data_IF_042699802075
#
_entry.id   IF_042699802075
#
_cell.length_a   1.000
_cell.length_b   1.000
_cell.length_c   1.000
_cell.angle_alpha   90.00
_cell.angle_beta   90.00
_cell.angle_gamma   90.00
#
_symmetry.space_group_name_H-M   'P 1'
#
loop_
_entity.id
_entity.type
_entity.pdbx_description
1 polymer ?
#
# COMPACT_ATOMS: atom_id res chain seq x y z
N UNK A 1 -13.68 16.19 -6.93
CA UNK A 1 -12.47 17.30 -6.46
C UNK A 1 -11.65 17.35 -7.26
N UNK A 2 -11.32 18.63 -7.56
CA UNK A 2 -10.22 18.83 -8.69
C UNK A 2 -8.80 19.04 -7.54
N UNK A 3 -7.65 18.73 -8.34
CA UNK A 3 -6.26 18.77 -8.03
C UNK A 3 -6.17 20.03 -6.75
N UNK A 4 -6.42 21.30 -7.12
CA UNK A 4 -6.17 22.31 -6.60
C UNK A 4 -6.86 22.04 -5.39
N UNK A 5 -8.46 22.21 -5.17
CA UNK A 5 -9.24 21.45 -3.35
C UNK A 5 -8.43 20.16 -2.95
N UNK A 6 -7.62 18.89 -3.40
CA UNK A 6 -6.82 18.18 -2.94
C UNK A 6 -6.10 18.43 -2.19
N UNK A 7 -5.47 19.35 -2.90
CA UNK A 7 -4.10 20.06 -2.14
C UNK A 7 -4.33 20.52 -1.12
N UNK A 8 -4.99 21.66 -1.07
CA UNK A 8 -5.47 22.24 -0.05
C UNK A 8 -5.80 21.57 1.59
N UNK A 9 -6.96 20.76 0.49
CA UNK A 9 -7.33 19.69 1.75
C UNK A 9 -6.37 18.79 2.90
N UNK A 10 -5.18 18.20 2.15
CA UNK A 10 -4.09 17.47 2.30
C UNK A 10 -3.16 18.57 3.50
N UNK A 11 -3.20 20.07 2.93
CA UNK A 11 -2.36 21.05 3.58
C UNK A 11 -3.01 21.08 4.79
N UNK A 12 -4.50 21.41 5.19
CA UNK A 12 -5.57 21.45 6.43
C UNK A 12 -5.30 20.51 7.29
N UNK A 13 -5.23 19.00 6.45
CA UNK A 13 -5.10 18.00 7.28
C UNK A 13 -3.47 17.91 8.30
N UNK A 14 -2.81 17.74 6.81
CA UNK A 14 -1.57 18.10 8.27
C UNK A 14 -1.04 19.25 9.34
N UNK A 15 -1.49 20.28 8.49
CA UNK A 15 -1.53 21.80 9.99
C UNK A 15 -1.95 21.06 11.23
N UNK A 16 -3.26 20.11 11.58
CA UNK A 16 -3.90 19.75 12.55
C UNK A 16 -3.09 18.56 13.25
N UNK A 17 -2.04 18.00 12.49
CA UNK A 17 -1.56 16.98 13.43
C UNK A 17 0.06 17.28 13.88
N UNK A 18 -0.26 16.82 15.70
CA UNK A 18 0.52 17.72 16.18
C UNK A 18 1.72 16.39 16.89
N UNK A 19 0.66 15.35 16.06
CA UNK A 19 2.16 13.72 16.64
C UNK A 19 3.14 13.29 15.23
N UNK A 20 4.46 13.43 15.93
CA UNK A 20 5.41 13.54 14.86
C UNK A 20 5.85 12.23 14.45
N UNK A 21 5.42 10.99 15.15
CA UNK A 21 5.58 9.75 14.30
C UNK A 21 4.69 9.76 13.18
N UNK A 22 3.66 9.89 13.60
CA UNK A 22 2.18 9.97 12.19
C UNK A 22 2.50 11.21 11.77
N UNK A 23 3.27 12.17 11.46
CA UNK A 23 4.05 13.30 10.69
C UNK A 23 4.52 13.12 9.38
N UNK A 24 5.51 11.80 10.71
CA UNK A 24 6.59 11.04 10.01
C UNK A 24 6.22 10.17 9.13
N UNK A 25 5.10 9.50 9.20
CA UNK A 25 4.67 8.58 8.74
C UNK A 25 3.64 8.45 7.65
N UNK A 26 3.27 10.06 7.48
CA UNK A 26 2.56 10.51 6.63
C UNK A 26 3.76 11.00 5.33
N UNK A 27 4.95 11.66 5.78
CA UNK A 27 5.97 12.56 5.05
C UNK A 27 6.53 11.20 4.37
N UNK A 28 6.91 10.06 5.12
CA UNK A 28 7.35 8.95 4.24
C UNK A 28 7.01 8.57 3.35
N UNK A 29 5.21 8.39 3.29
CA UNK A 29 4.34 7.93 2.19
C UNK A 29 4.10 8.39 1.40
N UNK A 30 4.18 10.17 1.29
CA UNK A 30 4.25 10.96 0.35
C UNK A 30 5.22 11.02 -0.79
N UNK A 31 6.51 11.03 0.25
CA UNK A 31 7.99 10.91 -0.34
C UNK A 31 7.89 10.02 -1.75
N UNK A 32 7.26 8.66 -0.83
CA UNK A 32 7.41 7.22 -1.58
C UNK A 32 6.93 7.90 -2.96
N UNK A 33 5.30 8.02 -2.07
CA UNK A 33 3.98 8.00 -3.76
C UNK A 33 5.04 9.42 -4.82
N UNK A 34 5.34 10.51 -4.84
CA UNK A 34 5.99 11.27 -5.26
C UNK A 34 6.38 10.64 -6.70
N UNK A 35 7.70 9.98 -6.03
CA UNK A 35 8.85 9.41 -7.07
C UNK A 35 8.37 8.02 -7.56
N UNK A 36 7.39 7.29 -7.02
CA UNK A 36 7.11 6.09 -7.73
C UNK A 36 5.86 6.18 -8.52
N UNK A 37 6.67 5.41 -9.98
CA UNK A 37 5.14 5.71 -11.11
C UNK A 37 4.89 4.40 -10.54
N UNK A 38 3.49 4.58 -11.35
CA UNK A 38 2.33 3.21 -11.16
C UNK A 38 2.87 2.15 -11.16
N UNK A 39 2.81 1.02 -10.89
CA UNK A 39 3.20 -0.48 -11.19
C UNK A 39 4.70 -0.71 -11.15
N UNK A 40 5.29 0.43 -10.17
CA UNK A 40 6.86 0.65 -10.36
C UNK A 40 7.42 -1.14 -9.50
N UNK A 41 6.69 -1.36 -8.37
CA UNK A 41 7.23 -2.65 -7.86
C UNK A 41 6.46 -4.07 -9.22
N UNK A 42 5.35 -3.97 -9.78
CA UNK A 42 5.20 -4.85 -10.68
C UNK A 42 6.48 -4.75 -11.50
N UNK A 43 7.16 -3.77 -12.27
CA UNK A 43 8.16 -3.48 -13.24
C UNK A 43 9.26 -4.26 -12.80
N UNK A 44 9.25 -4.37 -11.22
CA UNK A 44 11.00 -5.25 -10.69
C UNK A 44 10.71 -6.25 -10.37
N UNK A 45 9.30 -6.90 -10.79
CA UNK A 45 9.39 -8.49 -10.08
C UNK A 45 10.28 -9.68 -11.65
N UNK A 46 10.44 -10.25 -11.63
CA UNK A 46 10.88 -10.88 -12.42
C UNK A 46 9.72 -11.92 -13.15
N UNK A 47 9.24 -12.72 -14.43
CA UNK A 47 8.42 -12.99 -15.03
C UNK A 47 7.69 -14.22 -13.59
N UNK A 48 8.66 -15.00 -13.34
CA UNK A 48 8.24 -16.13 -12.38
C UNK A 48 7.67 -15.16 -11.12
N UNK A 49 8.14 -14.30 -10.42
CA UNK A 49 7.23 -13.53 -9.68
C UNK A 49 6.46 -13.04 -10.26
N UNK A 50 6.03 -12.87 -10.58
CA UNK A 50 4.81 -11.81 -11.57
C UNK A 50 3.67 -12.89 -11.45
N UNK A 51 4.17 -14.25 -12.16
CA UNK A 51 3.59 -15.70 -12.38
C UNK A 51 2.75 -15.94 -10.81
N UNK A 52 3.83 -16.03 -9.81
CA UNK A 52 3.12 -16.42 -8.41
C UNK A 52 2.29 -15.00 -8.10
N UNK A 53 2.23 -14.22 -8.70
CA UNK A 53 1.15 -13.01 -7.75
C UNK A 53 0.26 -13.53 -8.69
N UNK A 54 0.12 -13.68 -9.89
CA UNK A 54 -1.01 -14.18 -10.59
C UNK A 54 -1.89 -15.19 -9.98
N UNK A 55 -0.77 -16.30 -9.58
CA UNK A 55 -1.48 -17.99 -9.13
C UNK A 55 -1.65 -17.46 -7.57
N UNK A 56 -1.36 -16.57 -7.28
CA UNK A 56 -2.13 -16.09 -5.68
C UNK A 56 -3.37 -15.45 -6.15
N UNK A 57 -3.74 -14.81 -6.91
CA UNK A 57 -4.32 -14.15 -6.94
C UNK A 57 -5.86 -15.34 -7.36
N UNK A 58 -5.50 -16.22 -8.31
CA UNK A 58 -6.53 -17.23 -8.60
C UNK A 58 -7.08 -17.76 -7.45
N UNK A 59 -6.15 -18.62 -6.65
CA UNK A 59 -6.08 -19.31 -5.40
C UNK A 59 -6.55 -18.21 -4.22
N UNK A 60 -7.09 -16.80 -4.32
CA UNK A 60 -7.44 -16.45 -3.36
C UNK A 60 -9.07 -16.45 -3.70
N UNK A 61 -9.89 -16.53 -4.98
CA UNK A 61 -10.91 -16.85 -4.90
C UNK A 61 -10.90 -18.33 -4.72
N UNK A 62 -10.79 -18.99 -4.72
CA UNK A 62 -10.76 -20.62 -3.77
C UNK A 62 -10.74 -20.32 -2.65
N UNK A 63 -11.68 -20.64 -1.20
CA UNK A 63 -11.64 -20.41 0.19
C UNK A 63 -11.14 -21.18 0.75
N UNK A 64 -10.74 -22.48 0.20
CA UNK A 64 -9.91 -23.93 0.70
C UNK A 64 -8.37 -23.47 0.46
N UNK A 65 -7.93 -22.41 -0.66
CA UNK A 65 -6.65 -21.91 -0.61
C UNK A 65 -6.16 -20.78 0.95
N UNK A 66 -7.49 -20.44 1.14
CA UNK A 66 -7.32 -19.64 2.49
C UNK A 66 -6.34 -19.87 3.37
N UNK A 67 -5.78 -19.73 3.95
CA UNK A 67 -5.49 -19.32 5.45
C UNK A 67 -6.17 -18.64 6.66
N UNK A 68 -5.88 -19.66 7.63
CA UNK A 68 -7.13 -18.85 8.91
C UNK A 68 -5.96 -17.53 9.46
N UNK A 69 -6.85 -16.90 9.13
CA UNK A 69 -6.28 -15.62 9.94
C UNK A 69 -5.41 -15.81 11.22
N UNK A 70 -6.27 -16.76 12.26
CA UNK A 70 -5.82 -17.09 13.85
C UNK A 70 -4.54 -17.99 13.99
N UNK A 71 -4.34 -18.41 12.54
CA UNK A 71 -2.66 -19.51 12.87
C UNK A 71 -1.84 -18.21 12.48
N UNK A 72 -2.28 -17.63 11.24
CA UNK A 72 -1.20 -16.76 10.51
C UNK A 72 -0.69 -15.93 11.69
N UNK A 73 -1.57 -15.19 12.90
CA UNK A 73 -1.35 -14.83 13.98
C UNK A 73 -0.30 -15.15 15.11
N UNK A 74 -0.86 -16.37 15.28
CA UNK A 74 0.43 -17.32 16.13
C UNK A 74 1.67 -17.38 15.42
N UNK A 75 2.00 -17.43 14.30
CA UNK A 75 3.07 -17.43 13.51
C UNK A 75 4.32 -16.14 13.49
N UNK A 76 3.82 -15.09 13.85
CA UNK A 76 4.55 -13.71 13.97
C UNK A 76 4.04 -12.97 15.01
#
# INVERSE_FOLDING_TARGET
>A
MGTAELKLNLHKIVERIDNEQLLRTIYDFLKHGENTEEGQIWKTLTEEQKKEVYLSYEESEDESKLLNWDDIKKKY
#
